data_IF_201087347997
#
_entry.id   IF_201087347997
#
_cell.length_a   1.000
_cell.length_b   1.000
_cell.length_c   1.000
_cell.angle_alpha   90.00
_cell.angle_beta   90.00
_cell.angle_gamma   90.00
#
_symmetry.space_group_name_H-M   'P 1'
#
loop_
_entity.id
_entity.type
_entity.pdbx_description
1 polymer ?
#
# COMPACT_ATOMS: atom_id res chain seq x y z
N UNK A 1 -6.44 0.64 -4.90
CA UNK A 1 -5.30 0.52 -6.05
C UNK A 1 -3.81 0.13 -5.78
N UNK A 2 -3.43 -0.90 -6.22
CA UNK A 2 -1.91 -1.84 -5.73
C UNK A 2 -1.42 -2.02 -6.80
N UNK A 3 0.09 -1.54 -6.52
CA UNK A 3 1.22 -2.03 -7.90
C UNK A 3 2.34 -3.08 -6.23
N UNK A 4 2.61 -3.75 -6.57
CA UNK A 4 3.41 -4.79 -5.82
C UNK A 4 4.47 -4.82 -6.32
N UNK A 5 6.27 -4.81 -5.51
CA UNK A 5 7.19 -5.30 -6.31
C UNK A 5 7.81 -6.39 -5.36
N UNK A 6 7.11 -6.83 -4.57
CA UNK A 6 7.81 -8.26 -3.93
C UNK A 6 6.75 -9.39 -4.31
N UNK A 7 6.01 -9.47 -4.99
CA UNK A 7 5.50 -10.79 -5.05
C UNK A 7 6.16 -11.93 -5.59
N UNK A 8 7.06 -11.66 -6.00
CA UNK A 8 7.84 -13.23 -6.29
C UNK A 8 8.75 -13.15 -4.92
N UNK A 9 9.46 -12.18 -4.53
CA UNK A 9 10.01 -12.19 -3.51
C UNK A 9 9.44 -13.22 -2.19
N UNK A 10 8.00 -12.68 -1.94
CA UNK A 10 7.22 -12.84 -0.89
C UNK A 10 6.75 -14.75 -1.21
N UNK A 11 6.75 -14.95 -2.45
CA UNK A 11 5.77 -16.03 -2.57
C UNK A 11 6.79 -17.50 -1.93
N UNK A 12 8.67 -16.75 -2.73
CA UNK A 12 9.68 -17.84 -2.31
C UNK A 12 10.30 -17.72 -0.80
N UNK A 13 9.88 -16.59 -0.12
CA UNK A 13 9.81 -16.73 1.72
C UNK A 13 9.26 -17.06 2.38
N UNK A 14 7.75 -17.53 1.63
CA UNK A 14 6.26 -17.98 2.43
C UNK A 14 6.39 -19.16 2.01
N UNK A 15 6.49 -19.94 0.73
CA UNK A 15 6.00 -21.01 -0.24
C UNK A 15 4.73 -20.89 -0.40
N UNK A 16 4.32 -19.46 -0.88
CA UNK A 16 2.94 -19.46 -1.02
C UNK A 16 2.71 -20.22 -2.99
N UNK A 17 1.62 -21.16 -2.93
CA UNK A 17 0.84 -21.40 -3.91
C UNK A 17 -0.18 -20.78 -4.22
N UNK A 18 0.09 -19.52 -5.20
CA UNK A 18 -0.92 -18.54 -6.22
C UNK A 18 -1.76 -19.28 -7.03
N UNK A 19 -2.88 -19.41 -7.09
CA UNK A 19 -3.82 -19.46 -8.11
C UNK A 19 -3.74 -18.46 -9.31
N UNK A 20 -3.83 -17.25 -8.80
CA UNK A 20 -3.27 -16.07 -9.80
C UNK A 20 -1.92 -15.47 -10.15
N UNK A 21 -1.67 -14.81 -11.07
CA UNK A 21 -1.14 -13.69 -11.03
C UNK A 21 -1.05 -12.34 -10.86
N UNK A 22 -2.23 -12.03 -10.10
CA UNK A 22 -2.45 -11.08 -9.99
C UNK A 22 -1.51 -10.50 -8.43
N UNK A 23 -0.91 -9.34 -8.65
CA UNK A 23 -0.66 -8.21 -7.10
C UNK A 23 -1.21 -8.67 -6.10
N UNK A 24 -2.79 -8.57 -5.95
CA UNK A 24 -3.60 -8.97 -4.97
C UNK A 24 -3.43 -9.62 -3.70
N UNK A 25 -2.59 -11.03 -4.54
CA UNK A 25 -3.09 -12.27 -3.98
C UNK A 25 -1.98 -12.31 -3.22
N UNK A 26 -0.98 -11.75 -3.34
CA UNK A 26 0.29 -11.77 -2.16
C UNK A 26 -0.30 -11.04 -1.09
N UNK A 27 -1.37 -10.43 -0.80
CA UNK A 27 -1.85 -9.48 -0.24
C UNK A 27 -2.54 -10.35 1.04
N UNK A 28 -3.37 -11.36 0.20
CA UNK A 28 -3.99 -12.12 1.02
C UNK A 28 -3.72 -13.09 2.06
N UNK A 29 -2.25 -13.96 1.20
CA UNK A 29 -1.71 -14.41 1.63
C UNK A 29 -0.38 -14.47 3.01
N UNK A 30 -0.30 -12.77 2.80
CA UNK A 30 0.17 -12.25 3.97
C UNK A 30 -0.50 -11.99 4.90
N UNK A 31 -2.10 -11.78 4.90
CA UNK A 31 -2.97 -11.44 5.56
C UNK A 31 -3.63 -12.47 6.75
N UNK A 32 -3.45 -13.60 5.67
CA UNK A 32 -3.93 -14.99 5.95
C UNK A 32 -2.78 -15.71 7.37
N UNK A 33 -1.63 -15.30 6.95
CA UNK A 33 -0.53 -16.01 8.13
C UNK A 33 -0.30 -14.74 9.23
N UNK A 34 -0.86 -13.31 9.30
CA UNK A 34 0.03 -13.03 10.06
C UNK A 34 -1.00 -11.17 10.24
N UNK A 35 -2.13 -11.50 9.85
CA UNK A 35 -3.26 -10.11 9.73
C UNK A 35 -2.60 -9.17 8.94
N UNK A 36 -3.38 -8.26 8.94
CA UNK A 36 -3.10 -6.71 8.62
C UNK A 36 -2.03 -5.90 8.54
N UNK A 37 -1.81 -5.92 10.43
CA UNK A 37 -0.28 -5.20 10.29
C UNK A 37 0.83 -5.74 9.76
N UNK A 38 0.93 -7.39 9.75
CA UNK A 38 2.25 -8.31 9.18
C UNK A 38 1.97 -8.28 7.81
N UNK A 39 0.89 -8.13 7.20
CA UNK A 39 0.74 -7.83 5.70
C UNK A 39 0.97 -6.18 5.09
N UNK A 40 0.67 -5.42 6.11
CA UNK A 40 1.32 -3.83 5.62
C UNK A 40 3.27 -3.83 5.73
N UNK A 41 3.05 -4.65 6.42
CA UNK A 41 4.84 -4.91 7.14
C UNK A 41 5.84 -5.36 6.19
N UNK A 42 5.37 -6.47 5.40
CA UNK A 42 6.00 -7.08 4.37
C UNK A 42 5.48 -6.52 3.06
N UNK A 43 4.83 -5.78 2.36
CA UNK A 43 4.67 -4.61 1.38
C UNK A 43 5.34 -4.02 0.94
N UNK A 44 6.36 -4.44 0.20
CA UNK A 44 6.91 -3.70 -0.64
C UNK A 44 6.46 -3.35 -1.93
N UNK A 45 5.92 -2.18 -2.16
CA UNK A 45 5.00 -1.51 -2.75
C UNK A 45 4.19 0.23 -2.63
N UNK A 46 3.46 0.22 -3.50
CA UNK A 46 2.82 1.60 -3.62
C UNK A 46 1.16 1.26 -3.49
N UNK A 47 0.23 1.48 -2.56
CA UNK A 47 -1.18 0.89 -2.02
C UNK A 47 -1.95 1.69 -1.72
N UNK A 48 -3.26 1.49 -2.07
CA UNK A 48 -4.31 1.69 -1.10
C UNK A 48 -5.72 0.64 -1.20
N UNK A 49 -5.24 0.14 -0.34
CA UNK A 49 -5.89 -1.49 -0.13
C UNK A 49 -7.33 -1.35 0.57
N UNK A 50 -8.35 -2.15 0.69
CA UNK A 50 -9.32 -2.81 1.53
C UNK A 50 -9.64 -3.97 1.01
N UNK A 51 -9.34 -4.54 2.56
CA UNK A 51 -9.69 -6.09 2.69
C UNK A 51 -10.71 -6.64 3.85
N UNK A 52 -11.92 -6.94 3.19
CA UNK A 52 -12.99 -7.57 3.85
C UNK A 52 -13.22 -8.89 4.26
N UNK A 53 -12.77 -9.47 5.32
CA UNK A 53 -12.66 -10.76 6.23
C UNK A 53 -14.20 -11.11 6.82
N UNK A 54 -15.16 -11.50 6.23
CA UNK A 54 -16.28 -11.92 6.38
C UNK A 54 -16.32 -13.18 7.25
N UNK A 55 -15.19 -14.07 7.48
CA UNK A 55 -15.39 -15.27 8.23
C UNK A 55 -15.05 -14.80 10.33
N UNK A 56 -14.20 -13.24 9.81
CA UNK A 56 -14.06 -12.75 11.60
C UNK A 56 -14.69 -11.45 11.56
N UNK A 57 -15.33 -10.97 10.39
CA UNK A 57 -16.73 -10.12 10.32
C UNK A 57 -15.82 -8.22 10.87
N UNK A 58 -14.35 -8.37 10.04
CA UNK A 58 -13.38 -7.27 9.99
C UNK A 58 -13.39 -6.86 8.95
N UNK A 59 -13.15 -5.75 8.50
CA UNK A 59 -12.93 -4.93 7.30
C UNK A 59 -11.60 -3.72 7.37
N UNK A 60 -10.49 -4.25 6.93
CA UNK A 60 -9.41 -3.29 7.36
C UNK A 60 -8.84 -2.48 5.55
N UNK A 61 -8.38 -1.50 6.17
CA UNK A 61 -8.35 -0.26 5.01
C UNK A 61 -7.00 0.14 5.58
N UNK A 62 -5.86 -0.03 4.52
CA UNK A 62 -4.24 0.29 4.57
C UNK A 62 -4.06 1.15 3.15
N UNK A 63 -2.45 2.12 3.73
CA UNK A 63 -2.35 2.88 2.77
C UNK A 63 -0.66 2.68 3.01
N UNK A 64 -0.44 2.92 1.83
CA UNK A 64 1.45 2.91 1.65
C UNK A 64 2.15 4.11 2.53
N UNK A 65 3.14 3.19 2.93
CA UNK A 65 4.50 4.14 4.15
C UNK A 65 4.46 5.62 3.27
N UNK A 66 4.31 6.33 2.14
CA UNK A 66 4.25 7.52 1.80
C UNK A 66 3.18 8.01 1.00
N UNK A 67 2.04 6.95 1.41
CA UNK A 67 0.91 7.76 0.36
C UNK A 67 0.83 7.83 -0.87
N UNK A 68 1.86 7.32 -1.10
CA UNK A 68 1.36 7.29 -3.11
C UNK A 68 0.57 7.39 -3.44
N UNK A 69 -0.25 6.01 -3.30
CA UNK A 69 -1.43 5.78 -3.49
C UNK A 69 -2.85 6.77 -2.96
N UNK A 70 -3.46 7.49 -3.39
CA UNK A 70 -4.55 8.07 -2.64
C UNK A 70 -5.91 7.12 -2.09
N UNK A 71 -6.15 7.45 -0.77
CA UNK A 71 -7.22 6.77 -0.30
C UNK A 71 -8.17 7.75 0.74
N UNK A 72 -9.19 7.68 0.67
CA UNK A 72 -10.27 8.42 0.68
C UNK A 72 -10.98 7.61 2.33
N UNK A 73 -11.74 8.17 2.76
CA UNK A 73 -12.64 7.62 4.06
C UNK A 73 -13.58 8.65 4.22
N UNK A 74 -14.96 8.34 4.05
CA UNK A 74 -15.98 8.96 5.09
C UNK A 74 -16.45 7.59 6.29
N UNK A 75 -16.61 7.97 7.29
CA UNK A 75 -17.16 7.38 8.19
C UNK A 75 -18.44 8.15 8.85
N UNK A 76 -19.65 7.76 8.70
CA UNK A 76 -20.92 8.30 9.83
C UNK A 76 -20.92 8.02 10.90
N UNK A 77 -22.01 8.56 11.67
CA UNK A 77 -21.99 8.42 13.45
C UNK A 77 -22.89 7.42 13.66
N UNK A 78 -23.58 6.77 12.45
CA UNK A 78 -24.28 5.61 12.68
C UNK A 78 -23.40 4.67 12.03
N UNK A 79 -22.60 4.03 11.55
CA UNK A 79 -21.06 3.25 11.50
C UNK A 79 -21.31 2.76 9.97
N UNK A 80 -21.95 4.11 8.78
CA UNK A 80 -21.57 3.67 7.58
C UNK A 80 -20.78 4.32 7.31
N UNK A 81 -19.93 3.57 6.48
CA UNK A 81 -18.17 3.38 5.82
C UNK A 81 -18.10 3.47 4.62
N UNK A 82 -17.69 4.49 3.72
CA UNK A 82 -17.53 4.64 2.19
C UNK A 82 -15.99 5.03 2.18
N UNK A 83 -15.52 4.10 1.20
CA UNK A 83 -13.88 4.43 0.95
C UNK A 83 -13.51 4.41 -0.30
N UNK A 84 -12.68 5.45 -0.78
CA UNK A 84 -12.33 5.70 -2.33
C UNK A 84 -10.82 6.24 -2.61
N UNK A 85 -10.15 5.76 -3.84
CA UNK A 85 -8.94 6.37 -4.12
C UNK A 85 -9.16 8.18 -4.59
N UNK A 86 -10.20 8.41 -4.29
CA UNK A 86 -10.25 9.71 -4.85
C UNK A 86 -11.88 10.53 -4.25
N UNK A 87 -11.01 11.71 -3.89
CA UNK A 87 -12.30 12.06 -2.94
C UNK A 87 -13.57 12.60 -3.63
N UNK A 88 -13.44 12.60 -4.51
CA UNK A 88 -14.95 13.24 -5.66
C UNK A 88 -15.60 12.00 -5.77
N UNK A 89 -15.28 10.94 -5.10
CA UNK A 89 -16.21 9.63 -5.44
C UNK A 89 -16.77 9.28 -3.95
N UNK A 90 -16.76 10.39 -3.31
CA UNK A 90 -17.29 10.22 -2.16
C UNK A 90 -18.20 11.60 -1.73
N UNK A 91 -18.23 12.22 -1.92
CA UNK A 91 -18.65 14.04 -1.79
C UNK A 91 -20.42 13.62 -2.48
N UNK A 92 -20.80 12.93 -3.48
CA UNK A 92 -22.02 12.66 -3.70
C UNK A 92 -22.63 12.06 -3.64
N UNK A 93 -22.47 11.17 -2.13
CA UNK A 93 -22.84 10.16 -1.03
C UNK A 93 -23.54 10.77 -0.46
N UNK A 94 -25.39 11.09 -0.55
CA UNK A 94 -25.89 11.53 0.30
C UNK A 94 -26.60 10.39 1.09
N UNK A 95 -25.98 9.89 2.15
CA UNK A 95 -26.81 9.30 3.25
C UNK A 95 -27.57 10.17 4.42
N UNK A 96 -28.70 9.62 4.11
CA UNK A 96 -29.57 10.28 5.58
C UNK A 96 -29.60 11.93 5.66
N UNK A 97 -29.14 12.72 5.04
CA UNK A 97 -29.11 13.93 5.36
C UNK A 97 -27.81 14.42 6.12
N UNK A 98 -27.26 13.28 6.56
CA UNK A 98 -26.57 13.70 7.93
C UNK A 98 -24.69 14.04 7.22
N UNK A 99 -24.35 15.34 7.39
CA UNK A 99 -23.20 16.10 6.92
C UNK A 99 -21.85 15.14 7.73
N UNK A 100 -20.99 14.40 6.78
CA UNK A 100 -20.13 13.76 7.08
C UNK A 100 -18.83 14.08 6.54
N UNK A 101 -17.80 14.20 7.07
CA UNK A 101 -16.44 14.56 6.61
C UNK A 101 -15.30 13.57 5.67
N UNK A 102 -15.31 14.16 4.56
CA UNK A 102 -14.75 13.06 3.73
C UNK A 102 -13.13 13.64 4.52
N UNK A 103 -12.30 11.89 4.86
CA UNK A 103 -10.66 12.18 5.17
C UNK A 103 -10.03 11.61 4.75
N UNK A 104 -8.89 11.81 4.37
CA UNK A 104 -7.94 11.17 3.90
C UNK A 104 -7.40 10.26 4.97
N UNK A 105 -7.27 8.89 4.70
CA UNK A 105 -6.00 7.88 5.35
C UNK A 105 -4.56 8.36 5.27
N UNK A 106 -3.99 8.21 6.59
CA UNK A 106 -2.56 8.66 7.06
C UNK A 106 -1.61 7.69 6.30
N UNK A 107 -0.90 7.88 5.49
CA UNK A 107 -0.01 7.65 5.43
C UNK A 107 0.62 6.62 6.21
N UNK A 108 1.36 4.44 6.01
CA UNK A 108 1.99 4.22 6.83
C UNK A 108 1.02 3.86 8.05
N UNK A 109 -0.09 3.86 7.51
CA UNK A 109 -1.42 3.42 9.06
C UNK A 109 -2.61 1.98 8.14
N UNK A 110 -2.77 1.31 9.27
CA UNK A 110 -4.20 0.52 8.76
C UNK A 110 -4.75 0.79 9.86
N UNK A 111 -6.51 0.61 9.55
CA UNK A 111 -7.44 0.55 10.36
C UNK A 111 -8.03 -0.39 9.89
N UNK A 112 -8.80 -1.20 11.08
CA UNK A 112 -9.24 -2.15 10.83
C UNK A 112 -11.09 -1.76 11.79
N UNK A 113 -12.02 -2.11 11.45
CA UNK A 113 -13.42 -2.15 11.80
C UNK A 113 -13.68 -3.19 11.60
N UNK A 114 -14.59 -3.91 12.80
CA UNK A 114 -15.84 -4.62 13.49
C UNK A 114 -16.85 -4.53 12.37
N UNK A 115 -17.93 -5.58 11.42
CA UNK A 115 -19.11 -5.11 11.04
C UNK A 115 -19.92 -6.36 11.90
N UNK A 116 -20.98 -4.50 12.30
CA UNK A 116 -22.04 -5.28 13.20
C UNK A 116 -23.52 -6.22 12.04
N UNK A 117 -24.55 -6.54 12.75
CA UNK A 117 -25.65 -7.52 11.88
C UNK A 117 -25.96 -6.69 11.12
N UNK A 118 -26.32 -4.95 11.21
CA UNK A 118 -26.80 -4.43 10.58
C UNK A 118 -26.39 -4.32 9.02
N UNK A 119 -24.67 -4.56 9.15
CA UNK A 119 -24.04 -4.15 7.77
C UNK A 119 -23.06 -2.97 8.26
N UNK A 120 -23.49 -2.48 9.27
CA UNK A 120 -22.77 -0.93 9.75
C UNK A 120 -21.37 -1.40 10.41
N UNK A 121 -20.32 -0.37 10.66
CA UNK A 121 -18.99 -0.85 11.02
C UNK A 121 -18.99 -0.08 12.28
N UNK A 122 -17.75 -0.52 13.25
CA UNK A 122 -17.52 -0.03 14.22
C UNK A 122 -15.78 0.20 14.27
N UNK A 123 -14.98 1.06 14.43
CA UNK A 123 -13.63 1.42 14.49
C UNK A 123 -12.78 0.63 16.05
N UNK A 124 -12.38 -0.37 15.14
CA UNK A 124 -11.67 -1.56 16.57
C UNK A 124 -10.37 -0.94 16.89
N UNK A 125 -9.72 -0.43 15.71
CA UNK A 125 -8.22 0.67 15.62
C UNK A 125 -7.80 0.93 14.71
N UNK A 126 -6.99 1.99 14.65
CA UNK A 126 -6.33 2.80 13.86
C UNK A 126 -4.55 2.79 14.25
N UNK A 127 -3.56 1.99 13.29
CA UNK A 127 -2.18 1.83 13.95
C UNK A 127 -1.25 2.56 13.09
N UNK A 128 -0.15 2.32 12.99
CA UNK A 128 1.15 3.04 12.30
C UNK A 128 1.80 1.47 12.31
N UNK A 129 2.43 1.06 10.96
CA UNK A 129 2.99 -0.13 10.60
C UNK A 129 4.33 0.13 10.07
N UNK A 130 4.40 1.55 10.28
CA UNK A 130 6.03 2.14 9.28
C UNK A 130 6.13 3.62 9.91
N UNK A 131 7.04 3.76 10.29
CA UNK A 131 7.72 5.04 10.69
C UNK A 131 9.14 5.47 9.79
N UNK A 132 9.23 7.13 9.35
CA UNK A 132 10.50 7.26 8.68
C UNK A 132 11.59 6.87 9.63
N UNK A 133 12.53 6.10 8.72
CA UNK A 133 13.69 5.67 9.56
C UNK A 133 13.70 4.05 10.09
N UNK A 134 12.62 3.35 10.05
CA UNK A 134 12.82 2.03 10.01
C UNK A 134 12.98 1.27 8.89
N UNK A 135 13.67 0.13 8.92
CA UNK A 135 14.32 -0.52 7.97
C UNK A 135 13.09 -1.28 7.79
N UNK A 136 13.12 -1.83 6.48
CA UNK A 136 12.17 -2.64 6.35
C UNK A 136 12.09 -3.73 6.28
N UNK A 137 11.15 -4.31 6.35
CA UNK A 137 11.26 -6.09 7.33
C UNK A 137 10.66 -7.03 6.60
N UNK A 138 10.57 -6.74 4.77
CA UNK A 138 11.07 -7.90 3.87
C UNK A 138 12.63 -7.61 3.53
N UNK A 139 12.65 -8.31 2.29
CA UNK A 139 13.94 -8.77 1.58
C UNK A 139 14.07 -7.79 0.30
N UNK A 140 15.19 -6.37 1.22
CA UNK A 140 15.19 -5.50 -0.13
C UNK A 140 16.11 -6.11 -1.78
N UNK A 141 16.02 -5.53 -2.90
CA UNK A 141 16.50 -5.71 -3.79
C UNK A 141 18.25 -5.16 -3.66
N UNK A 142 18.15 -4.44 -2.59
CA UNK A 142 19.25 -3.54 -2.09
C UNK A 142 20.12 -4.64 -2.27
N UNK A 143 21.93 -4.00 -2.30
CA UNK A 143 22.87 -5.02 -1.97
C UNK A 143 23.15 -4.34 -0.60
N UNK A 144 24.54 -5.01 0.20
CA UNK A 144 24.40 -4.67 1.71
C UNK A 144 25.37 -3.28 1.02
N UNK A 145 25.17 -2.38 2.69
CA UNK A 145 26.01 -1.16 2.30
C UNK A 145 27.33 -1.18 2.95
N UNK A 146 28.16 -0.76 1.48
CA UNK A 146 29.77 -0.26 1.74
C UNK A 146 29.71 0.82 2.47
N UNK A 147 31.14 1.12 2.50
CA UNK A 147 31.21 2.61 3.21
C UNK A 147 31.33 4.01 2.20
N UNK A 148 31.29 3.34 1.17
CA UNK A 148 30.96 4.54 -0.39
C UNK A 148 29.34 4.78 0.00
N UNK A 149 29.39 5.74 0.58
CA UNK A 149 27.94 6.16 0.48
C UNK A 149 27.16 6.82 -1.04
N UNK A 150 28.25 6.92 -1.75
CA UNK A 150 27.77 7.50 -3.24
C UNK A 150 27.64 6.34 -4.00
N UNK A 151 27.80 5.17 -3.88
CA UNK A 151 28.20 4.13 -4.00
C UNK A 151 26.47 3.31 -4.03
N UNK A 152 26.73 3.27 -2.66
CA UNK A 152 25.40 2.85 -1.90
C UNK A 152 24.03 3.57 -2.43
N UNK A 153 23.63 5.02 -2.62
CA UNK A 153 22.96 5.45 -3.08
C UNK A 153 22.52 4.86 -4.70
N UNK A 154 23.66 5.65 -5.27
CA UNK A 154 23.50 4.32 -7.28
C UNK A 154 22.82 3.22 -6.89
N UNK A 155 23.14 2.39 -5.93
CA UNK A 155 22.89 1.07 -5.85
C UNK A 155 21.45 0.66 -5.61
N UNK A 156 21.15 1.77 -4.40
CA UNK A 156 19.63 1.46 -3.91
C UNK A 156 18.55 2.07 -4.96
N UNK A 157 19.22 3.01 -5.79
CA UNK A 157 18.37 3.89 -6.72
C UNK A 157 17.83 3.03 -7.87
N UNK A 158 19.66 2.19 -7.76
CA UNK A 158 19.19 1.40 -9.70
C UNK A 158 18.21 0.78 -8.97
N UNK A 159 18.20 -0.35 -7.84
CA UNK A 159 17.59 -1.28 -7.28
C UNK A 159 16.16 -0.93 -7.50
N UNK A 160 15.64 0.72 -7.00
CA UNK A 160 14.45 1.02 -6.92
C UNK A 160 14.08 0.77 -8.37
N UNK A 161 14.63 1.83 -9.26
CA UNK A 161 14.23 1.89 -10.50
C UNK A 161 14.15 0.70 -11.48
N UNK A 162 15.29 -0.53 -11.37
CA UNK A 162 14.42 -1.89 -11.97
C UNK A 162 13.28 -2.68 -11.56
N UNK A 163 13.12 -2.79 -10.01
CA UNK A 163 11.85 -3.08 -9.53
C UNK A 163 10.78 -2.47 -10.61
N UNK A 164 10.63 -1.51 -10.80
CA UNK A 164 9.59 -0.28 -10.99
C UNK A 164 9.63 -0.79 -12.94
N UNK A 165 10.63 -1.47 -13.30
CA UNK A 165 10.41 -1.51 -14.48
C UNK A 165 9.41 -2.78 -14.81
N UNK A 166 8.91 -3.60 -13.63
CA UNK A 166 7.93 -5.33 -13.79
C UNK A 166 6.88 -4.62 -14.11
N UNK A 167 6.32 -4.47 -15.57
CA UNK A 167 4.86 -3.86 -16.32
C UNK A 167 4.95 -4.54 -17.42
N UNK A 168 3.47 -4.98 -17.36
CA UNK A 168 3.06 -5.88 -18.95
C UNK A 168 3.16 -4.71 -20.24
N UNK A 169 2.66 -3.52 -19.82
CA UNK A 169 2.76 -1.84 -20.47
C UNK A 169 3.95 -1.33 -20.96
N UNK A 170 3.69 -0.78 -21.82
CA UNK A 170 5.09 0.37 -22.35
C UNK A 170 5.06 1.16 -21.04
N UNK A 171 6.29 1.69 -20.73
CA UNK A 171 6.48 2.39 -19.59
C UNK A 171 7.61 3.77 -20.20
N UNK A 172 6.95 5.16 -19.91
CA UNK A 172 7.28 5.97 -20.58
C UNK A 172 7.97 6.76 -18.86
N UNK A 173 8.90 7.93 -19.61
CA UNK A 173 9.60 8.61 -18.36
C UNK A 173 8.87 10.47 -18.81
N UNK A 174 8.81 10.86 -17.66
CA UNK A 174 8.66 12.85 -17.76
C UNK A 174 10.29 13.60 -17.57
N UNK A 175 10.53 13.89 -18.81
CA UNK A 175 11.63 14.42 -18.40
C UNK A 175 11.63 15.60 -18.84
N UNK A 176 11.64 16.60 -17.23
CA UNK A 176 11.13 17.98 -17.42
C UNK A 176 12.51 18.92 -17.98
N UNK A 177 13.41 18.14 -18.39
CA UNK A 177 14.58 18.89 -19.08
C UNK A 177 15.78 19.91 -18.27
N UNK A 178 15.65 19.86 -16.87
CA UNK A 178 16.77 20.62 -16.02
C UNK A 178 18.01 20.08 -15.78
N UNK A 179 18.34 19.25 -16.82
CA UNK A 179 19.57 18.78 -16.63
C UNK A 179 20.20 18.86 -18.26
N UNK A 180 20.69 19.60 -18.77
CA UNK A 180 21.71 19.32 -20.27
C UNK A 180 22.79 19.55 -19.73
N UNK A 181 23.71 18.27 -18.86
CA UNK A 181 25.14 18.26 -18.67
C UNK A 181 25.36 17.03 -18.21
N UNK A 182 25.52 15.42 -18.68
CA UNK A 182 26.24 14.28 -18.09
C UNK A 182 25.90 13.61 -17.01
N UNK A 183 24.38 13.13 -17.12
CA UNK A 183 23.63 11.92 -16.73
C UNK A 183 23.92 10.83 -17.09
N UNK A 184 23.99 10.76 -18.56
CA UNK A 184 24.03 9.87 -19.74
C UNK A 184 24.78 9.32 -20.81
N UNK A 185 26.34 9.87 -20.14
CA UNK A 185 26.86 9.21 -21.20
C UNK A 185 28.18 8.22 -20.27
N UNK A 186 27.95 6.87 -21.04
CA UNK A 186 29.34 5.82 -20.33
C UNK A 186 28.92 4.98 -19.48
#
# INVERSE_FOLDING_TARGET
MIELYCQHQVQKEFDFNYETRLDGECVLHLYEQGGIEFACQHLDGVFGLSILDMSKRLLHIARDTFGVRPLFKMLTRDGTLAVCSEAKGLTDIVHNQIQFNVEWVEPGTYETYSIRDDGKVDLVCKNRFHSIGDPPLYETLAPQYEDDVSANIRSVLKAAVRKRLMAERRIGCLLSGKDRSKAFDK
#
